data_IF_418793121607
#
_entry.id   IF_418793121607
#
_cell.length_a   1.000
_cell.length_b   1.000
_cell.length_c   1.000
_cell.angle_alpha   90.00
_cell.angle_beta   90.00
_cell.angle_gamma   90.00
#
_symmetry.space_group_name_H-M   'P 1'
#
loop_
_entity.id
_entity.type
_entity.pdbx_description
1 polymer ?
#
# COMPACT_ATOMS: atom_id res chain seq x y z
N UNK A 1 65.84 17.43 22.06
CA UNK A 1 64.58 16.89 22.24
C UNK A 1 63.73 18.11 21.22
N UNK A 2 63.08 17.18 20.64
CA UNK A 2 62.05 18.17 19.58
C UNK A 2 60.95 17.41 20.00
N UNK A 3 59.88 18.55 20.38
CA UNK A 3 58.77 18.03 20.74
C UNK A 3 57.62 18.21 19.68
N UNK A 4 57.54 17.38 19.27
CA UNK A 4 56.05 17.43 18.04
C UNK A 4 54.84 17.78 18.86
N UNK A 5 53.91 18.61 18.13
CA UNK A 5 52.84 19.69 18.34
C UNK A 5 51.53 18.46 17.70
N UNK A 6 50.95 17.87 18.19
CA UNK A 6 49.71 17.32 18.02
C UNK A 6 48.42 17.79 17.60
N UNK A 7 48.00 18.23 16.39
CA UNK A 7 47.08 18.92 16.18
C UNK A 7 45.94 17.94 15.64
N UNK A 8 45.11 17.21 16.33
CA UNK A 8 43.45 16.58 15.98
C UNK A 8 42.46 17.43 15.73
N UNK A 9 42.46 16.76 14.49
CA UNK A 9 40.98 17.96 13.53
C UNK A 9 39.74 16.76 14.00
N UNK A 10 38.87 17.07 14.69
CA UNK A 10 38.05 16.52 14.60
C UNK A 10 36.62 17.20 13.78
N UNK A 11 36.07 16.63 12.78
CA UNK A 11 35.02 16.36 11.67
C UNK A 11 34.10 16.39 12.16
N UNK A 12 33.45 16.34 12.70
CA UNK A 12 31.99 16.48 12.91
C UNK A 12 31.24 16.40 11.83
N UNK A 13 30.70 14.82 11.02
CA UNK A 13 30.01 14.92 9.85
C UNK A 13 28.45 14.79 10.70
N UNK A 14 27.66 16.14 10.27
CA UNK A 14 26.45 16.50 10.35
C UNK A 14 25.59 15.97 9.34
N UNK A 15 24.93 14.74 9.37
CA UNK A 15 23.89 14.13 8.73
C UNK A 15 22.58 14.75 8.74
N UNK A 16 22.59 16.30 7.25
CA UNK A 16 21.16 16.29 7.23
C UNK A 16 20.65 15.40 6.81
N UNK A 17 19.74 14.60 7.77
CA UNK A 17 18.31 14.01 7.62
C UNK A 17 17.33 15.09 6.59
N UNK A 18 17.40 14.86 5.23
CA UNK A 18 16.45 15.65 4.40
C UNK A 18 14.86 14.60 5.18
N UNK A 19 13.91 15.05 5.66
CA UNK A 19 12.43 14.66 5.90
C UNK A 19 12.28 14.51 5.07
N UNK A 20 11.97 13.39 3.90
CA UNK A 20 11.17 13.33 3.37
C UNK A 20 10.14 12.19 3.38
N UNK A 21 8.32 13.07 3.12
CA UNK A 21 7.14 11.94 3.03
C UNK A 21 7.28 10.83 2.23
N UNK A 22 7.38 10.03 2.43
CA UNK A 22 7.53 8.63 1.76
C UNK A 22 6.74 7.41 2.28
N UNK A 23 6.04 7.05 1.43
CA UNK A 23 5.28 5.78 1.29
C UNK A 23 6.05 5.05 0.59
N UNK A 24 5.59 3.55 0.74
CA UNK A 24 6.13 2.33 -0.29
C UNK A 24 4.83 1.50 -0.54
N UNK A 25 4.15 0.95 -1.65
CA UNK A 25 3.03 0.26 -1.51
C UNK A 25 3.32 -0.87 -2.09
N UNK A 26 3.67 -2.12 -1.66
CA UNK A 26 4.14 -3.18 -2.31
C UNK A 26 3.10 -4.48 -2.72
N UNK A 27 2.72 -4.68 -3.93
CA UNK A 27 1.40 -5.82 -3.93
C UNK A 27 2.06 -7.17 -4.63
N UNK A 28 1.75 -8.38 -4.06
CA UNK A 28 2.64 -9.82 -4.12
C UNK A 28 0.92 -10.41 -4.47
N UNK A 29 0.46 -11.06 -5.39
CA UNK A 29 0.28 -12.33 -5.69
C UNK A 29 0.59 -13.42 -5.47
N UNK A 30 0.49 -14.13 -5.25
CA UNK A 30 1.39 -16.01 -5.61
C UNK A 30 0.98 -15.97 -6.86
N UNK A 31 2.76 -16.70 -7.03
CA UNK A 31 3.10 -16.94 -8.28
C UNK A 31 2.32 -18.10 -9.27
N UNK A 32 1.42 -19.43 -8.15
CA UNK A 32 0.86 -20.14 -8.73
C UNK A 32 -0.55 -20.48 -7.78
N UNK A 33 -1.44 -20.38 -8.19
CA UNK A 33 -2.55 -20.76 -7.44
C UNK A 33 -3.40 -21.92 -7.91
N UNK A 34 -3.36 -23.04 -7.33
CA UNK A 34 -3.93 -24.51 -7.39
C UNK A 34 -5.90 -24.14 -7.67
N UNK A 35 -6.23 -23.12 -7.42
CA UNK A 35 -7.60 -22.87 -7.23
C UNK A 35 -7.59 -21.44 -7.26
N UNK A 36 -8.82 -20.86 -8.48
CA UNK A 36 -9.22 -19.44 -8.54
C UNK A 36 -10.12 -19.04 -6.92
N UNK A 37 -10.63 -19.89 -6.36
CA UNK A 37 -11.18 -20.31 -5.18
C UNK A 37 -9.75 -19.22 -4.11
N UNK A 38 -8.93 -19.42 -4.46
CA UNK A 38 -7.61 -19.17 -3.31
C UNK A 38 -6.89 -18.13 -3.79
N UNK A 39 -7.35 -17.03 -5.41
CA UNK A 39 -6.56 -16.57 -5.31
C UNK A 39 -6.83 -15.23 -4.61
N UNK A 40 -5.35 -14.08 -4.13
CA UNK A 40 -5.75 -13.48 -2.72
C UNK A 40 -4.24 -12.33 -3.42
N UNK A 41 -4.81 -11.22 -3.43
CA UNK A 41 -3.09 -10.26 -3.33
C UNK A 41 -2.91 -9.57 -2.09
N UNK A 42 -1.26 -9.63 -1.51
CA UNK A 42 -1.18 -9.23 -0.18
C UNK A 42 -0.64 -7.76 -1.02
N UNK A 43 -1.36 -6.94 -0.08
CA UNK A 43 -0.60 -5.15 -0.31
C UNK A 43 0.38 -4.79 1.42
N UNK A 44 1.52 -4.82 0.62
CA UNK A 44 1.98 -4.10 2.33
C UNK A 44 2.53 -2.77 1.68
N UNK A 45 1.71 -1.52 3.22
CA UNK A 45 2.45 0.14 2.69
C UNK A 45 3.31 0.03 4.33
N UNK A 46 4.44 0.29 3.50
CA UNK A 46 5.66 1.03 4.25
C UNK A 46 5.90 2.31 4.26
N UNK A 47 6.47 2.77 5.66
CA UNK A 47 6.43 3.99 5.81
C UNK A 47 8.22 4.09 5.35
N UNK A 48 8.85 4.93 4.71
CA UNK A 48 9.72 5.00 4.41
C UNK A 48 10.51 6.78 5.44
N UNK A 49 9.62 7.26 5.55
CA UNK A 49 9.63 8.40 6.46
C UNK A 49 10.13 8.46 7.46
N UNK A 50 11.11 9.53 8.16
CA UNK A 50 11.60 9.62 9.53
C UNK A 50 10.56 10.15 10.60
N UNK A 51 9.03 10.19 9.91
CA UNK A 51 7.94 11.03 10.64
C UNK A 51 6.73 9.90 11.07
N UNK A 52 5.77 9.64 11.71
CA UNK A 52 4.76 8.42 11.64
C UNK A 52 3.47 8.76 10.67
N UNK A 53 3.11 8.79 10.26
CA UNK A 53 2.45 8.46 8.93
C UNK A 53 0.78 8.32 9.29
N UNK A 54 -0.49 9.20 8.92
CA UNK A 54 -1.45 8.81 9.33
C UNK A 54 -2.06 8.02 7.69
N UNK A 55 -2.62 7.24 7.63
CA UNK A 55 -2.52 6.74 6.14
C UNK A 55 -4.73 6.71 6.49
N UNK A 56 -5.24 7.63 5.62
CA UNK A 56 -7.23 6.38 5.27
C UNK A 56 -7.08 5.00 4.92
N UNK A 57 -7.82 4.63 5.66
CA UNK A 57 -8.46 3.63 5.60
C UNK A 57 -9.60 3.72 4.02
N UNK A 58 -9.41 4.10 3.48
CA UNK A 58 -10.79 4.11 2.51
C UNK A 58 -10.65 2.90 1.80
N UNK A 59 -12.39 2.39 1.86
CA UNK A 59 -12.88 1.58 1.67
C UNK A 59 -12.30 1.15 0.02
N UNK A 60 -12.09 1.63 -0.86
CA UNK A 60 -11.27 1.71 -2.24
C UNK A 60 -10.00 1.62 -2.08
N UNK A 61 -8.60 1.63 -0.97
CA UNK A 61 -8.04 1.74 -0.62
C UNK A 61 -7.39 0.32 -0.57
N UNK A 62 -6.18 0.19 -1.09
CA UNK A 62 -5.16 -1.61 -0.66
C UNK A 62 -5.07 -1.18 0.93
N UNK A 63 -5.34 -0.56 1.71
CA UNK A 63 -5.42 -0.71 3.22
C UNK A 63 -6.84 -0.67 3.42
N UNK A 64 -7.29 -1.25 3.38
CA UNK A 64 -8.79 -1.62 3.73
C UNK A 64 -9.21 -2.85 3.28
N UNK A 65 -9.72 -3.75 4.04
CA UNK A 65 -10.29 -4.87 4.12
C UNK A 65 -11.27 -4.66 3.50
N UNK A 66 -12.39 -3.98 2.92
CA UNK A 66 -13.44 -4.37 2.79
C UNK A 66 -13.41 -4.39 1.13
N UNK A 67 -14.48 -5.47 0.43
CA UNK A 67 -14.62 -6.18 -0.72
C UNK A 67 -15.36 -5.00 -1.64
N UNK A 68 -14.06 -4.06 -1.83
CA UNK A 68 -14.55 -3.26 -2.82
C UNK A 68 -14.17 -3.32 -4.18
N UNK A 69 -14.16 -2.57 -5.52
CA UNK A 69 -13.53 -2.37 -6.17
C UNK A 69 -12.16 -1.67 -6.29
N UNK A 70 -10.83 -2.60 -5.93
CA UNK A 70 -9.65 -1.77 -5.21
C UNK A 70 -8.35 -2.13 -6.16
N UNK A 71 -8.98 -3.09 -7.20
CA UNK A 71 -7.64 -3.63 -7.81
C UNK A 71 -8.32 -3.29 -9.46
N UNK A 72 -7.26 -2.86 -10.02
CA UNK A 72 -7.44 -2.95 -11.60
C UNK A 72 -6.39 -3.78 -12.47
N UNK A 73 -7.42 -5.10 -12.60
CA UNK A 73 -7.32 -6.36 -13.45
C UNK A 73 -7.25 -6.31 -14.68
N UNK A 74 -6.59 -6.97 -15.16
CA UNK A 74 -6.95 -7.15 -16.83
C UNK A 74 -5.64 -8.11 -17.57
N UNK A 75 -5.84 -8.83 -18.03
CA UNK A 75 -5.02 -9.91 -19.28
C UNK A 75 -5.41 -9.36 -20.73
N UNK A 76 -4.64 -9.86 -21.55
CA UNK A 76 -4.81 -9.98 -23.28
C UNK A 76 -6.21 -10.11 -23.62
N UNK A 77 -6.58 -10.57 -22.94
CA UNK A 77 -7.80 -11.54 -22.94
C UNK A 77 -9.04 -10.88 -22.49
N UNK A 78 -9.01 -9.79 -21.49
CA UNK A 78 -10.00 -8.91 -20.92
C UNK A 78 -9.77 -8.54 -19.54
N UNK A 79 -11.10 -8.27 -18.69
CA UNK A 79 -10.98 -7.83 -17.87
C UNK A 79 -12.03 -8.59 -16.90
N UNK A 80 -11.65 -9.30 -15.85
CA UNK A 80 -12.82 -9.98 -15.03
C UNK A 80 -13.74 -8.71 -14.35
N UNK A 81 -15.08 -9.49 -14.43
CA UNK A 81 -16.62 -8.85 -13.65
C UNK A 81 -15.91 -8.30 -12.31
N UNK A 82 -16.15 -7.18 -11.98
CA UNK A 82 -16.07 -6.94 -10.41
C UNK A 82 -17.63 -7.51 -10.01
N UNK A 83 -17.84 -8.28 -8.50
CA UNK A 83 -19.00 -8.88 -8.45
C UNK A 83 -18.98 -8.36 -6.80
N UNK A 84 -18.24 -7.73 -6.21
CA UNK A 84 -18.12 -7.02 -5.20
C UNK A 84 -19.22 -6.30 -4.71
N UNK A 85 -19.12 -5.34 -3.53
CA UNK A 85 -20.00 -4.48 -3.09
C UNK A 85 -19.27 -2.54 -3.41
N UNK A 86 -20.21 -2.36 -4.16
CA UNK A 86 -20.30 -0.47 -4.58
C UNK A 86 -20.58 -0.16 -3.26
N UNK A 87 -19.19 0.29 -2.75
CA UNK A 87 -19.21 1.07 -1.58
C UNK A 87 -19.21 2.64 -2.45
N UNK A 88 -19.89 4.16 -1.94
CA UNK A 88 -20.20 5.25 -1.71
C UNK A 88 -18.03 5.75 -1.23
N UNK A 89 -17.83 6.01 -1.88
CA UNK A 89 -16.59 6.96 -1.78
C UNK A 89 -16.60 7.80 -0.46
N UNK A 90 -15.50 8.16 0.25
CA UNK A 90 -15.13 8.56 1.75
C UNK A 90 -14.97 9.89 1.83
N UNK A 91 -16.37 10.26 1.09
CA UNK A 91 -15.92 11.98 1.13
C UNK A 91 -16.86 12.49 2.87
N UNK A 92 -17.88 11.38 3.08
CA UNK A 92 -18.18 11.60 4.85
C UNK A 92 -17.68 11.09 5.80
N UNK A 93 -16.61 10.27 5.69
CA UNK A 93 -15.10 9.74 7.16
C UNK A 93 -14.17 10.87 7.23
N UNK A 94 -14.05 11.53 6.10
CA UNK A 94 -12.47 12.87 6.72
C UNK A 94 -13.35 13.71 7.05
N UNK A 95 -14.84 13.69 7.63
CA UNK A 95 -15.43 14.68 8.67
C UNK A 95 -15.22 13.95 10.38
N UNK A 96 -15.46 13.12 10.56
CA UNK A 96 -15.55 12.05 11.35
C UNK A 96 -14.05 11.92 12.17
N UNK A 97 -13.19 11.66 11.44
CA UNK A 97 -11.76 11.88 11.91
C UNK A 97 -12.05 10.30 13.14
N UNK A 98 -12.25 9.82 12.99
CA UNK A 98 -12.96 8.30 14.20
C UNK A 98 -10.90 7.80 13.41
N UNK A 99 -10.59 7.63 14.87
CA UNK A 99 -9.52 6.72 15.09
C UNK A 99 -9.47 5.50 13.81
N UNK A 100 -10.44 4.58 14.02
CA UNK A 100 -10.67 3.26 12.63
C UNK A 100 -10.73 3.56 11.25
N UNK A 101 -10.97 5.22 11.47
CA UNK A 101 -10.51 4.99 9.80
C UNK A 101 -9.21 5.28 8.93
N UNK A 102 -8.34 5.54 9.96
CA UNK A 102 -7.06 5.26 9.81
C UNK A 102 -5.82 4.38 10.48
N UNK A 103 -5.23 4.01 9.39
CA UNK A 103 -3.85 3.23 9.62
C UNK A 103 -2.56 4.12 9.52
N UNK A 104 -2.15 3.88 11.17
CA UNK A 104 -1.05 4.93 11.78
C UNK A 104 0.21 3.96 11.55
N UNK A 105 1.24 4.56 10.75
CA UNK A 105 2.35 3.59 10.78
C UNK A 105 3.82 4.77 11.02
N UNK A 106 4.46 3.90 12.08
CA UNK A 106 5.63 4.86 12.91
C UNK A 106 6.64 4.81 11.74
N UNK A 107 7.65 5.25 12.15
CA UNK A 107 9.17 5.47 10.94
C UNK A 107 9.61 3.84 10.83
N UNK A 108 9.56 3.70 9.47
CA UNK A 108 10.20 2.43 9.13
C UNK A 108 8.54 1.15 9.30
N UNK A 109 7.80 1.09 10.09
CA UNK A 109 6.63 0.35 9.87
C UNK A 109 6.22 0.25 8.51
N UNK A 110 5.85 -1.43 8.23
CA UNK A 110 4.58 -2.26 7.70
C UNK A 110 3.47 -2.39 8.43
N UNK A 111 2.39 -2.24 7.35
CA UNK A 111 1.22 -2.84 7.57
C UNK A 111 0.52 -3.95 6.25
N UNK A 112 0.09 -5.09 6.67
CA UNK A 112 -0.04 -5.48 5.54
C UNK A 112 -1.94 -5.97 5.87
N UNK A 113 -2.24 -6.48 4.43
CA UNK A 113 -3.70 -6.84 3.91
C UNK A 113 -3.69 -7.85 3.01
N UNK A 114 -4.60 -8.95 3.70
CA UNK A 114 -4.93 -9.52 2.38
C UNK A 114 -6.24 -9.45 1.47
N UNK A 115 -6.28 -9.50 0.45
CA UNK A 115 -7.53 -9.18 -0.45
C UNK A 115 -7.76 -10.05 -0.60
N UNK A 116 -8.71 -10.97 -0.39
CA UNK A 116 -9.55 -12.06 -1.44
C UNK A 116 -9.93 -11.79 -2.81
N UNK A 117 -9.11 -11.73 -3.96
CA UNK A 117 -10.11 -12.02 -5.28
C UNK A 117 -10.87 -12.51 -5.49
N UNK A 118 -11.00 -13.85 -5.26
CA UNK A 118 -11.93 -14.80 -5.86
C UNK A 118 -13.62 -14.42 -5.44
N UNK A 119 -13.74 -13.77 -4.24
CA UNK A 119 -14.82 -13.74 -3.62
C UNK A 119 -15.09 -12.49 -4.55
N UNK A 120 -14.52 -11.52 -5.02
CA UNK A 120 -14.90 -10.17 -5.40
C UNK A 120 -15.10 -10.14 -7.25
N UNK A 121 -14.23 -11.01 -8.12
CA UNK A 121 -13.88 -10.82 -9.30
C UNK A 121 -14.72 -11.72 -9.97
N UNK A 122 -15.42 -12.19 -11.06
CA UNK A 122 -15.78 -13.41 -11.53
C UNK A 122 -14.47 -13.62 -12.93
N UNK A 123 -13.61 -14.58 -12.43
CA UNK A 123 -12.64 -15.03 -13.26
C UNK A 123 -13.40 -16.43 -14.44
N UNK A 124 -14.34 -16.88 -14.29
CA UNK A 124 -15.03 -17.84 -15.15
C UNK A 124 -14.90 -17.31 -16.67
N UNK A 125 -15.64 -16.11 -17.11
CA UNK A 125 -15.50 -15.42 -18.31
C UNK A 125 -14.87 -13.82 -18.16
N UNK A 126 -13.90 -14.12 -18.89
CA UNK A 126 -13.08 -12.69 -19.76
C UNK A 126 -14.51 -12.34 -19.87
N UNK A 127 -14.47 -11.05 -19.17
CA UNK A 127 -15.22 -9.90 -19.22
C UNK A 127 -15.12 -8.79 -20.75
N UNK A 128 -15.95 -8.03 -21.17
CA UNK A 128 -14.97 -6.98 -22.13
C UNK A 128 -13.83 -6.25 -21.67
N UNK A 129 -13.04 -6.31 -22.80
CA UNK A 129 -11.55 -5.33 -22.94
C UNK A 129 -11.89 -4.07 -22.53
N UNK A 130 -11.93 -3.23 -21.36
CA UNK A 130 -11.68 -2.08 -20.72
C UNK A 130 -10.64 -1.45 -21.49
N UNK A 131 -11.06 -0.54 -22.64
CA UNK A 131 -10.12 0.33 -23.90
C UNK A 131 -10.39 0.98 -22.16
N UNK A 132 -8.73 1.91 -21.79
CA UNK A 132 -8.72 2.84 -21.23
C UNK A 132 -8.31 4.00 -22.85
N UNK A 133 -9.63 4.64 -22.94
CA UNK A 133 -9.45 5.94 -23.35
C UNK A 133 -9.01 7.33 -22.89
#
# INVERSE_FOLDING_TARGET
MCTAFTASLACTIVFGVSTTLSVTVLIIIPPQVNDVDNLSAITTAHNNSTKTLKLLNDSCSVLSDTETNTFDISNDNGSPEFTGMLMNSPNNIVKTNDLADFTVLAPGQSHQVIHNLAGMYNFTNAGPCRNKM
#
